data_IF_537972868502
#
_entry.id   IF_537972868502
#
_cell.length_a   1.000
_cell.length_b   1.000
_cell.length_c   1.000
_cell.angle_alpha   90.00
_cell.angle_beta   90.00
_cell.angle_gamma   90.00
#
_symmetry.space_group_name_H-M   'P 1'
#
loop_
_entity.id
_entity.type
_entity.pdbx_description
1 polymer ?
#
# COMPACT_ATOMS: atom_id res chain seq x y z
N UNK A 1 -6.12 -4.39 27.79
CA UNK A 1 -4.26 -3.99 27.15
C UNK A 1 -5.16 -3.16 25.68
N UNK A 2 -4.87 -2.14 25.09
CA UNK A 2 -5.14 -1.35 23.86
C UNK A 2 -4.44 -2.19 22.82
N UNK A 3 -4.23 -2.26 21.77
CA UNK A 3 -3.52 -3.04 20.60
C UNK A 3 -3.38 -2.01 20.09
N UNK A 4 -1.83 -2.86 20.22
CA UNK A 4 -0.49 -1.57 19.54
C UNK A 4 0.41 -1.99 18.27
N UNK A 5 0.53 -1.27 17.62
CA UNK A 5 0.66 -1.34 15.98
C UNK A 5 2.06 -2.11 16.21
N UNK A 6 1.84 -3.22 14.98
CA UNK A 6 3.05 -3.88 14.48
C UNK A 6 3.97 -3.55 14.01
N UNK A 7 3.65 -2.37 12.86
CA UNK A 7 4.30 -1.59 12.12
C UNK A 7 3.33 -0.16 12.19
N UNK A 8 4.81 0.54 11.42
CA UNK A 8 4.51 2.22 11.07
C UNK A 8 4.07 2.41 9.75
N UNK A 9 3.43 2.97 9.29
CA UNK A 9 3.28 3.30 8.06
C UNK A 9 4.22 4.57 7.32
N UNK A 10 4.56 4.45 6.52
CA UNK A 10 5.13 5.86 5.34
C UNK A 10 4.56 5.50 4.51
N UNK A 11 4.20 6.82 3.72
CA UNK A 11 4.30 6.86 2.20
C UNK A 11 5.66 7.54 1.65
N UNK A 12 6.02 6.47 0.68
CA UNK A 12 6.94 6.64 -0.24
C UNK A 12 7.37 8.24 -0.50
N UNK A 13 8.31 8.65 -0.58
CA UNK A 13 8.50 10.21 -0.79
C UNK A 13 9.26 10.23 -2.02
N UNK A 14 9.09 10.70 -3.17
CA UNK A 14 9.79 10.70 -4.17
C UNK A 14 11.28 12.03 -4.13
N UNK A 15 12.47 11.67 -4.68
CA UNK A 15 13.35 13.00 -4.47
C UNK A 15 12.91 14.48 -4.86
N UNK A 16 12.05 14.33 -5.53
CA UNK A 16 11.35 15.61 -6.06
C UNK A 16 10.67 15.89 -4.57
N UNK A 17 10.13 15.31 -3.37
CA UNK A 17 9.60 15.69 -2.84
C UNK A 17 7.93 15.37 -2.35
N UNK A 18 7.51 15.00 -3.37
CA UNK A 18 6.06 14.51 -4.13
C UNK A 18 6.05 12.81 -3.07
N UNK A 19 4.76 12.96 -2.56
CA UNK A 19 4.06 11.42 -2.22
C UNK A 19 3.13 10.89 -2.82
N UNK A 20 3.42 10.23 -3.87
CA UNK A 20 2.81 9.55 -5.10
C UNK A 20 0.98 8.74 -4.51
N UNK A 21 1.46 8.01 -3.26
CA UNK A 21 0.21 7.19 -2.67
C UNK A 21 -0.52 8.38 -1.67
N UNK A 22 0.29 9.10 -1.33
CA UNK A 22 -0.63 10.32 -0.12
C UNK A 22 -1.53 11.10 -1.34
N UNK A 23 -0.85 11.23 -2.77
CA UNK A 23 -1.50 12.20 -3.17
C UNK A 23 -2.93 11.96 -4.06
N UNK A 24 -2.19 10.22 -4.32
CA UNK A 24 -3.53 9.54 -4.62
C UNK A 24 -4.70 9.41 -4.20
N UNK A 25 -4.66 9.28 -2.90
CA UNK A 25 -5.43 9.03 -2.07
C UNK A 25 -6.02 10.43 -1.55
N UNK A 26 -5.23 11.55 -1.62
CA UNK A 26 -6.21 12.77 -1.58
C UNK A 26 -7.15 12.90 -2.94
N UNK A 27 -6.88 12.47 -3.84
CA UNK A 27 -7.78 12.73 -5.17
C UNK A 27 -9.08 11.48 -5.24
N UNK A 28 -9.30 10.97 -4.23
CA UNK A 28 -10.18 10.17 -4.00
C UNK A 28 -11.38 10.38 -3.26
N UNK A 29 -12.41 9.65 -3.14
CA UNK A 29 -13.85 10.77 -2.51
C UNK A 29 -13.29 10.26 -0.75
N UNK A 30 -14.33 10.68 -0.22
CA UNK A 30 -13.99 10.83 1.47
C UNK A 30 -14.06 8.78 1.65
N UNK A 31 -15.39 8.64 1.45
CA UNK A 31 -15.80 6.98 1.45
C UNK A 31 -14.67 6.09 0.95
N UNK A 32 -14.30 6.13 0.24
CA UNK A 32 -13.09 5.37 -0.95
C UNK A 32 -11.96 5.61 0.45
N UNK A 33 -11.56 6.61 0.20
CA UNK A 33 -9.92 6.52 1.17
C UNK A 33 -10.30 6.53 2.33
N UNK A 34 -11.38 6.32 3.57
CA UNK A 34 -11.95 5.54 4.73
C UNK A 34 -12.01 4.42 4.60
N UNK A 35 -12.17 3.62 3.50
CA UNK A 35 -12.37 1.92 3.67
C UNK A 35 -10.99 1.98 3.25
N UNK A 36 -10.38 2.29 2.09
CA UNK A 36 -8.80 2.04 1.92
C UNK A 36 -8.22 2.12 3.21
N UNK A 37 -7.93 2.98 4.04
CA UNK A 37 -7.66 3.30 5.08
C UNK A 37 -7.52 2.47 6.31
N UNK A 38 -8.92 2.14 6.26
CA UNK A 38 -9.38 1.10 6.98
C UNK A 38 -8.53 -0.25 7.23
N UNK A 39 -7.95 -0.35 5.65
CA UNK A 39 -7.59 -2.05 5.35
C UNK A 39 -6.05 -1.79 5.43
N UNK A 40 -5.42 -0.47 5.37
CA UNK A 40 -4.22 -0.44 5.74
C UNK A 40 -3.89 -0.60 7.01
N UNK A 41 -5.15 0.33 8.25
CA UNK A 41 -4.78 0.29 9.39
C UNK A 41 -4.98 -1.36 10.04
N UNK A 42 -5.79 -2.57 9.07
CA UNK A 42 -5.63 -3.77 9.17
C UNK A 42 -4.38 -4.00 9.24
N UNK A 43 -3.64 -3.57 8.43
CA UNK A 43 -2.16 -4.65 8.18
C UNK A 43 -1.61 -3.82 9.18
N UNK A 44 -1.66 -2.31 9.79
CA UNK A 44 -0.20 -2.00 10.48
C UNK A 44 -0.84 -2.53 12.35
N UNK A 45 -1.87 -2.74 12.71
CA UNK A 45 -1.62 -3.66 13.83
C UNK A 45 -1.79 -5.05 14.44
N UNK A 46 -2.20 -5.96 12.56
CA UNK A 46 -1.86 -7.08 12.15
C UNK A 46 -1.02 -8.05 11.65
N UNK A 47 -0.48 -7.36 11.41
CA UNK A 47 0.81 -7.88 10.76
C UNK A 47 1.59 -9.16 11.18
N UNK A 48 1.36 -10.17 10.28
CA UNK A 48 1.10 -10.73 9.31
C UNK A 48 -0.38 -10.79 8.87
N UNK A 49 -0.77 -9.90 7.74
CA UNK A 49 -2.29 -10.46 7.62
C UNK A 49 -2.45 -11.46 5.95
N UNK A 50 -2.88 -12.06 6.33
CA UNK A 50 -2.97 -12.62 4.73
C UNK A 50 -4.93 -12.26 4.29
N UNK A 51 -4.70 -13.71 2.44
CA UNK A 51 -6.17 -13.18 1.74
C UNK A 51 -7.29 -12.88 3.19
N UNK A 52 -8.69 -12.31 2.22
CA UNK A 52 -8.75 -11.36 1.28
C UNK A 52 -7.89 -9.70 1.28
N UNK A 53 -7.39 -9.50 2.63
CA UNK A 53 -7.38 -7.98 2.53
C UNK A 53 -5.24 -7.92 1.90
N UNK A 54 -4.71 -9.05 2.27
CA UNK A 54 -3.26 -8.80 1.72
C UNK A 54 -2.67 -9.92 1.19
N UNK A 55 -2.05 -9.71 0.04
CA UNK A 55 -1.98 -10.43 -1.15
C UNK A 55 -0.03 -10.44 -1.06
N UNK A 56 0.67 -11.28 -1.11
CA UNK A 56 2.14 -11.40 -1.58
C UNK A 56 2.47 -11.00 -3.05
N UNK A 57 3.14 -10.64 -3.45
CA UNK A 57 3.41 -10.20 -4.93
C UNK A 57 4.98 -10.77 -5.29
N UNK A 58 5.45 -10.96 -4.49
CA UNK A 58 6.65 -11.66 -4.96
C UNK A 58 8.06 -10.42 -4.56
N UNK A 59 9.57 -10.48 -4.47
CA UNK A 59 10.42 -9.80 -4.64
C UNK A 59 10.26 -8.41 -3.32
N UNK A 60 9.73 -8.91 -2.32
CA UNK A 60 9.31 -8.26 -1.24
C UNK A 60 8.22 -7.29 -1.23
N UNK A 61 7.49 -7.63 -2.07
CA UNK A 61 6.40 -6.71 -2.40
C UNK A 61 5.36 -7.23 -1.80
N UNK A 62 4.21 -6.69 -1.34
CA UNK A 62 2.48 -6.77 -1.15
C UNK A 62 1.86 -5.98 -1.21
N UNK A 63 0.70 -6.59 -1.52
CA UNK A 63 -0.60 -5.59 -2.02
C UNK A 63 -2.19 -5.49 -0.89
N UNK A 64 -2.32 -4.47 -0.76
CA UNK A 64 -3.67 -4.34 0.21
C UNK A 64 -4.65 -3.90 -0.63
N UNK A 65 -5.84 -5.46 -0.90
CA UNK A 65 -6.76 -5.16 -1.38
C UNK A 65 -8.15 -4.59 -1.03
N UNK A 66 -8.82 -3.59 -1.21
CA UNK A 66 -10.09 -2.90 -0.87
C UNK A 66 -11.20 -3.34 -2.23
N UNK A 67 -11.91 -3.63 -1.65
CA UNK A 67 -13.59 -3.76 -2.38
C UNK A 67 -14.00 -2.56 -2.18
N UNK A 68 -14.21 -1.98 -3.15
CA UNK A 68 -14.88 -0.32 -3.48
C UNK A 68 -16.00 -0.65 -4.25
N UNK A 69 -17.16 0.15 -4.40
CA UNK A 69 -18.35 0.14 -5.06
C UNK A 69 -17.91 -0.16 -6.59
N UNK A 70 -18.29 -1.02 -7.44
CA UNK A 70 -17.90 -1.72 -8.55
C UNK A 70 -16.52 -1.64 -8.93
N UNK A 71 -15.56 -1.90 -7.93
CA UNK A 71 -14.17 -1.33 -8.12
C UNK A 71 -13.20 -2.10 -7.17
N UNK A 72 -11.87 -2.01 -7.01
CA UNK A 72 -11.03 -2.77 -5.88
C UNK A 72 -9.92 -1.53 -6.15
N UNK A 73 -9.78 -1.50 -5.35
CA UNK A 73 -8.74 -0.27 -5.12
C UNK A 73 -7.03 -1.36 -4.87
N UNK A 74 -6.13 -0.59 -4.92
CA UNK A 74 -4.83 -1.66 -4.98
C UNK A 74 -4.04 -0.90 -4.15
N UNK A 75 -2.68 -0.85 -2.85
CA UNK A 75 -2.31 -0.32 -2.50
C UNK A 75 -0.89 -1.35 -2.58
N UNK A 76 0.43 -0.97 -3.18
CA UNK A 76 1.34 -1.83 -3.16
C UNK A 76 2.20 -1.23 -2.19
N UNK A 77 3.28 -2.48 -0.74
CA UNK A 77 3.99 -1.89 -0.12
C UNK A 77 4.67 -3.04 -0.14
N UNK A 78 5.54 -2.44 1.13
CA UNK A 78 7.02 -3.42 1.32
C UNK A 78 7.20 -3.48 2.90
N UNK A 79 7.12 -4.30 3.55
CA UNK A 79 7.93 -4.02 4.81
C UNK A 79 9.41 -4.32 5.31
N UNK A 80 9.55 -3.47 6.27
CA UNK A 80 11.44 -4.01 6.54
C UNK A 80 11.51 -3.19 7.77
N UNK A 81 11.90 -3.84 8.83
CA UNK A 81 12.78 -3.35 9.86
C UNK A 81 11.18 -2.21 10.54
N UNK A 82 10.16 -2.85 10.71
CA UNK A 82 9.21 -2.58 11.48
C UNK A 82 8.09 -1.39 10.26
N UNK A 83 8.79 -1.11 9.68
CA UNK A 83 8.28 -0.01 8.80
C UNK A 83 7.27 -1.07 7.47
N UNK A 84 6.38 -0.28 7.36
CA UNK A 84 5.19 -0.41 5.96
C UNK A 84 5.05 0.56 5.25
N UNK A 85 5.66 0.90 3.87
CA UNK A 85 6.27 1.98 3.29
C UNK A 85 5.53 1.78 1.87
N UNK A 86 4.15 2.54 1.94
CA UNK A 86 3.33 2.13 0.99
C UNK A 86 3.47 3.05 -0.75
N UNK A 87 3.95 2.25 -1.45
CA UNK A 87 4.53 2.43 -2.70
C UNK A 87 4.06 2.84 -3.84
N UNK A 88 2.71 2.62 -4.24
CA UNK A 88 2.04 2.90 -5.50
C UNK A 88 0.20 2.10 -5.33
N UNK A 89 -0.71 2.86 -5.44
CA UNK A 89 -1.98 2.80 -5.25
C UNK A 89 -2.24 3.13 -6.42
N UNK A 90 -3.65 2.35 -6.78
CA UNK A 90 -4.28 2.18 -8.37
C UNK A 90 -5.40 1.55 -8.08
N UNK A 91 -6.31 2.01 -8.92
CA UNK A 91 -8.33 1.05 -9.01
C UNK A 91 -7.76 0.65 -10.82
N UNK A 92 -8.08 -0.77 -9.92
CA UNK A 92 -7.98 -1.71 -11.30
C UNK A 92 -9.00 -2.44 -11.19
N UNK A 93 -9.48 -2.82 -12.70
CA UNK A 93 -10.56 -3.46 -13.05
C UNK A 93 -10.34 -5.25 -13.25
N UNK A 94 -8.62 -5.80 -13.46
CA UNK A 94 -7.88 -6.64 -13.77
C UNK A 94 -7.69 -7.46 -12.46
N UNK A 95 -7.56 -8.33 -12.07
CA UNK A 95 -7.44 -9.14 -11.45
C UNK A 95 -5.67 -9.91 -10.75
N UNK A 96 -4.98 -8.98 -12.06
CA UNK A 96 -3.27 -9.80 -11.29
C UNK A 96 -2.56 -8.42 -11.73
N UNK A 97 -2.05 -7.78 -11.06
CA UNK A 97 -1.16 -6.31 -10.92
C UNK A 97 -0.08 -6.21 -12.28
N UNK A 98 -0.31 -5.06 -13.22
CA UNK A 98 0.07 -5.01 -14.00
C UNK A 98 2.36 -5.31 -13.82
N UNK A 99 3.19 -5.91 -14.64
CA UNK A 99 4.25 -5.92 -14.43
C UNK A 99 4.77 -4.45 -14.48
N UNK A 100 4.60 -3.58 -15.40
CA UNK A 100 4.78 -2.05 -15.07
C UNK A 100 4.37 -1.15 -13.66
N UNK A 101 3.51 -2.05 -13.28
CA UNK A 101 2.93 -1.65 -11.88
C UNK A 101 4.21 -1.90 -10.73
N UNK A 102 4.08 -3.54 -11.05
CA UNK A 102 5.48 -4.10 -10.18
C UNK A 102 6.97 -3.39 -10.55
N UNK A 103 7.30 -3.36 -11.76
CA UNK A 103 8.56 -2.35 -11.99
C UNK A 103 8.46 -1.11 -11.34
N UNK A 104 7.33 -0.45 -11.23
CA UNK A 104 7.72 1.12 -10.22
C UNK A 104 7.77 0.73 -9.20
N UNK A 105 6.56 -0.04 -8.55
CA UNK A 105 6.96 -0.04 -6.93
C UNK A 105 8.44 -0.67 -6.24
N UNK A 106 8.83 -1.55 -7.38
CA UNK A 106 10.53 -1.96 -6.94
C UNK A 106 11.35 -0.69 -7.31
N UNK A 107 11.33 0.43 -8.05
CA UNK A 107 12.46 1.30 -8.34
C UNK A 107 12.31 2.43 -7.26
N UNK A 108 10.62 2.38 -6.69
CA UNK A 108 10.67 2.97 -5.35
C UNK A 108 10.72 2.53 -3.98
N UNK A 109 10.75 1.40 -4.15
CA UNK A 109 11.51 0.81 -3.12
C UNK A 109 13.02 0.83 -2.59
N UNK A 110 13.80 0.86 -4.13
CA UNK A 110 15.28 1.04 -4.38
C UNK A 110 15.60 2.37 -3.82
N UNK A 111 14.80 3.23 -4.25
CA UNK A 111 14.95 4.95 -3.48
C UNK A 111 14.72 4.97 -2.18
N UNK A 112 13.50 4.44 -1.40
CA UNK A 112 13.51 4.58 -0.19
C UNK A 112 14.50 3.96 0.80
N UNK A 113 15.17 2.70 0.33
CA UNK A 113 15.97 1.95 1.02
C UNK A 113 17.66 2.69 0.74
N UNK A 114 17.02 3.57 -0.04
CA UNK A 114 19.07 4.29 -0.27
C UNK A 114 18.89 5.63 0.89
N UNK A 115 18.17 6.23 1.07
CA UNK A 115 17.46 7.25 2.03
C UNK A 115 17.78 6.78 3.34
#
# INVERSE_FOLDING_TARGET
MANAKKITVFFFRADNGSEPVHDWLSGLSKADRIRIGEDIRTVEFGWPVGMPVCRPLGRGLYEVRTSLKDRIARVIFSIGEGEMVLLLGFIKKTRTTPNDDLDLAIARLKTYRRS
#
